data_IF_020814748938
#
_entry.id   IF_020814748938
#
_cell.length_a   1.000
_cell.length_b   1.000
_cell.length_c   1.000
_cell.angle_alpha   90.00
_cell.angle_beta   90.00
_cell.angle_gamma   90.00
#
_symmetry.space_group_name_H-M   'P 1'
#
loop_
_entity.id
_entity.type
_entity.pdbx_description
1 polymer ?
#
# COMPACT_ATOMS: atom_id res chain seq x y z
N UNK A 1 5.99 27.40 3.43
CA UNK A 1 4.99 26.94 2.43
C UNK A 1 4.82 25.86 1.81
N UNK A 2 6.63 25.57 1.31
CA UNK A 2 6.81 24.50 0.94
C UNK A 2 6.31 23.30 0.76
N UNK A 3 6.27 22.79 2.08
CA UNK A 3 5.57 21.52 3.04
C UNK A 3 4.12 21.15 2.42
N UNK A 4 3.58 22.02 2.78
CA UNK A 4 1.87 22.44 2.75
C UNK A 4 1.63 21.45 1.22
N UNK A 5 2.13 22.46 0.12
CA UNK A 5 2.33 21.99 -1.54
C UNK A 5 2.64 20.27 -1.68
N UNK A 6 3.86 19.88 -1.00
CA UNK A 6 4.02 18.49 -0.68
C UNK A 6 3.19 18.10 -0.20
N UNK A 7 1.73 17.95 0.65
CA UNK A 7 1.19 17.46 1.37
C UNK A 7 0.22 17.15 0.66
N UNK A 8 -0.26 18.03 -0.37
CA UNK A 8 -1.41 18.01 -0.99
C UNK A 8 -0.82 17.77 -2.63
N UNK A 9 -0.08 17.86 -2.91
CA UNK A 9 0.30 16.82 -4.46
C UNK A 9 0.58 15.64 -4.09
N UNK A 10 0.65 15.26 -2.93
CA UNK A 10 1.12 13.49 -2.42
C UNK A 10 -0.99 13.05 -2.17
N UNK A 11 -2.01 13.56 -1.93
CA UNK A 11 -2.95 13.39 -2.37
C UNK A 11 -4.02 13.12 -3.59
N UNK A 12 -3.08 13.77 -4.40
CA UNK A 12 -3.34 13.42 -5.89
C UNK A 12 -3.53 12.38 -7.02
N UNK A 13 -2.54 11.95 -6.20
CA UNK A 13 -2.05 10.61 -7.22
C UNK A 13 -0.72 10.78 -8.25
N UNK A 14 -0.35 10.00 -8.68
CA UNK A 14 0.70 10.02 -9.87
C UNK A 14 0.80 10.73 -10.65
N UNK A 15 0.61 12.26 -10.80
CA UNK A 15 0.48 13.38 -11.68
C UNK A 15 1.46 13.47 -12.83
N UNK A 16 2.73 12.40 -12.06
CA UNK A 16 4.10 11.92 -12.66
C UNK A 16 4.29 11.26 -13.53
N UNK A 17 3.44 10.18 -13.68
CA UNK A 17 3.17 9.03 -14.37
C UNK A 17 2.27 9.41 -16.27
N UNK A 18 2.50 10.65 -15.95
CA UNK A 18 2.34 11.09 -17.54
C UNK A 18 2.79 12.48 -18.00
N UNK A 19 4.04 12.37 -18.34
CA UNK A 19 4.85 12.56 -19.36
C UNK A 19 5.81 12.43 -19.74
N UNK A 20 6.34 12.41 -21.51
CA UNK A 20 7.40 11.30 -21.58
C UNK A 20 8.35 11.70 -20.97
N UNK A 21 9.51 10.68 -20.23
CA UNK A 21 9.76 10.58 -19.23
C UNK A 21 11.51 11.47 -20.23
N UNK A 22 11.81 11.62 -21.20
CA UNK A 22 12.50 12.67 -21.76
C UNK A 22 12.39 12.56 -22.88
N UNK A 23 11.34 13.81 -23.59
CA UNK A 23 11.37 14.30 -24.81
C UNK A 23 12.46 13.89 -26.12
N UNK A 24 13.39 14.01 -25.56
CA UNK A 24 14.72 13.60 -26.53
C UNK A 24 14.93 12.31 -27.14
N UNK A 25 14.73 11.59 -25.99
CA UNK A 25 15.28 9.92 -26.39
C UNK A 25 14.24 8.77 -26.42
N UNK A 26 13.09 9.55 -26.40
CA UNK A 26 11.52 8.61 -26.33
C UNK A 26 11.56 7.71 -24.99
N UNK A 27 12.33 7.49 -24.60
CA UNK A 27 12.21 6.36 -23.55
C UNK A 27 10.63 6.43 -22.66
N UNK A 28 10.25 5.16 -22.78
CA UNK A 28 9.40 4.87 -22.04
C UNK A 28 9.51 5.06 -20.39
N UNK A 29 7.95 5.81 -19.55
CA UNK A 29 8.83 5.73 -18.44
C UNK A 29 8.87 4.54 -17.48
N UNK A 30 8.12 3.75 -17.74
CA UNK A 30 8.17 2.56 -17.50
C UNK A 30 9.66 1.52 -17.16
N UNK A 31 10.76 2.46 -17.85
CA UNK A 31 12.40 1.73 -18.04
C UNK A 31 12.65 2.77 -17.13
N UNK A 32 12.61 3.96 -16.58
CA UNK A 32 13.36 4.42 -15.84
C UNK A 32 13.28 3.95 -14.39
N UNK A 33 14.43 4.00 -13.82
CA UNK A 33 15.06 3.67 -12.31
C UNK A 33 14.67 4.67 -11.46
N UNK A 34 14.42 4.14 -10.29
CA UNK A 34 14.73 5.64 -9.18
C UNK A 34 16.26 6.61 -9.41
N UNK A 35 17.02 5.66 -9.83
CA UNK A 35 18.69 6.57 -10.58
C UNK A 35 18.23 7.43 -10.94
N UNK A 36 17.75 6.90 -12.36
CA UNK A 36 17.50 7.86 -13.71
C UNK A 36 16.44 8.94 -13.30
N UNK A 37 15.35 9.42 -11.89
CA UNK A 37 14.44 10.21 -11.50
C UNK A 37 15.51 11.12 -10.70
N UNK A 38 16.33 10.81 -10.29
CA UNK A 38 17.55 11.98 -9.32
C UNK A 38 18.10 12.86 -10.03
N UNK A 39 18.71 12.85 -11.48
CA UNK A 39 18.68 14.03 -12.64
C UNK A 39 17.45 15.16 -13.01
N UNK A 40 16.38 14.29 -13.41
CA UNK A 40 15.02 15.39 -12.98
C UNK A 40 14.59 16.10 -11.72
N UNK A 41 15.08 15.58 -10.37
CA UNK A 41 14.33 16.07 -9.32
C UNK A 41 15.08 16.30 -8.38
N UNK A 42 16.75 16.37 -8.26
CA UNK A 42 17.60 16.62 -7.57
C UNK A 42 17.36 16.39 -6.39
N UNK A 43 16.66 15.12 -6.22
CA UNK A 43 16.50 14.23 -4.94
C UNK A 43 17.58 12.67 -5.08
N UNK A 44 17.51 12.32 -3.92
CA UNK A 44 18.55 10.91 -4.20
C UNK A 44 17.52 10.17 -4.18
N UNK A 45 18.00 8.81 -4.73
CA UNK A 45 17.10 7.89 -5.16
C UNK A 45 16.01 7.12 -3.81
N UNK A 46 17.12 7.29 -2.67
CA UNK A 46 16.26 6.96 -1.43
C UNK A 46 15.22 7.96 -1.07
N UNK A 47 15.43 9.17 -1.28
CA UNK A 47 14.37 9.83 -0.86
C UNK A 47 13.35 9.84 -1.73
N UNK A 48 13.14 9.60 -2.91
CA UNK A 48 12.15 9.60 -4.40
C UNK A 48 11.49 8.33 -3.82
N UNK A 49 12.63 7.08 -3.88
CA UNK A 49 11.93 5.84 -3.12
C UNK A 49 11.16 6.03 -1.33
N UNK A 50 11.70 6.50 -0.88
CA UNK A 50 10.55 6.66 0.18
C UNK A 50 9.18 7.21 0.45
N UNK A 51 9.65 8.61 -0.71
CA UNK A 51 8.03 8.97 -0.95
C UNK A 51 7.23 8.40 -1.43
N UNK A 52 7.71 8.11 -2.70
CA UNK A 52 6.37 6.90 -3.47
C UNK A 52 5.77 5.67 -2.76
N UNK A 53 6.49 5.07 -1.47
CA UNK A 53 6.00 3.96 -0.91
C UNK A 53 5.39 4.60 0.23
N UNK A 54 5.79 5.76 0.76
CA UNK A 54 4.85 7.00 1.69
C UNK A 54 3.23 7.24 1.07
N UNK A 55 3.33 7.47 -0.30
CA UNK A 55 2.44 7.62 -1.01
C UNK A 55 1.15 6.56 -1.28
N UNK A 56 2.14 5.36 -1.74
CA UNK A 56 1.36 4.17 -2.31
C UNK A 56 0.70 3.48 -0.65
N UNK A 57 1.42 3.82 0.35
CA UNK A 57 1.02 3.11 1.56
C UNK A 57 -0.38 4.39 1.97
N UNK A 58 -0.01 5.29 1.64
CA UNK A 58 -1.51 5.86 2.30
C UNK A 58 -2.62 6.07 1.32
N UNK A 59 -2.36 5.77 0.10
CA UNK A 59 -3.29 5.45 -0.95
C UNK A 59 -3.60 4.24 -0.43
N UNK A 60 -3.25 2.87 -0.03
CA UNK A 60 -3.68 1.40 0.30
C UNK A 60 -4.70 1.89 1.67
N UNK A 61 -3.83 2.24 2.71
CA UNK A 61 -4.27 2.75 3.76
C UNK A 61 -6.25 3.24 3.61
N UNK A 62 -6.26 4.34 3.52
CA UNK A 62 -7.49 5.05 2.34
C UNK A 62 -8.51 4.02 1.81
N UNK A 63 -8.23 3.37 0.77
CA UNK A 63 -8.72 2.24 0.13
C UNK A 63 -9.11 1.14 1.54
N UNK A 64 -8.40 0.65 1.65
CA UNK A 64 -8.67 0.02 2.70
C UNK A 64 -10.03 -0.02 4.19
N UNK A 65 -9.73 1.47 4.11
CA UNK A 65 -10.32 2.17 5.10
C UNK A 65 -12.20 2.10 4.48
N UNK A 66 -11.99 3.01 3.17
CA UNK A 66 -13.11 2.51 2.40
C UNK A 66 -14.02 1.15 2.61
N UNK A 67 -13.05 0.38 1.77
CA UNK A 67 -13.84 -1.20 1.55
C UNK A 67 -13.94 -1.85 2.45
N UNK A 68 -13.63 -1.43 4.00
CA UNK A 68 -13.73 -2.05 5.30
C UNK A 68 -15.53 -1.23 5.96
N UNK A 69 -15.27 0.08 5.68
CA UNK A 69 -16.74 0.58 5.93
C UNK A 69 -17.98 0.68 5.04
N UNK A 70 -17.49 0.37 3.35
CA UNK A 70 -18.48 -0.58 2.83
C UNK A 70 -19.00 -1.57 3.29
N UNK A 71 -17.61 -3.12 3.37
CA UNK A 71 -18.29 -4.49 3.09
C UNK A 71 -19.04 -4.58 4.96
N UNK A 72 -18.80 -3.33 6.10
CA UNK A 72 -19.46 -3.27 7.10
C UNK A 72 -20.94 -3.52 7.23
N UNK A 73 -21.12 -2.09 6.67
CA UNK A 73 -22.24 -1.35 5.90
C UNK A 73 -23.52 -2.56 5.23
N UNK A 74 -22.91 -3.01 4.16
CA UNK A 74 -23.41 -3.90 3.17
C UNK A 74 -23.55 -5.29 3.49
N UNK A 75 -22.55 -5.84 4.08
CA UNK A 75 -22.83 -7.37 4.41
C UNK A 75 -22.22 -7.95 3.04
N UNK A 76 -21.77 -7.46 2.11
CA UNK A 76 -21.68 -8.20 0.95
C UNK A 76 -19.66 -8.64 0.71
N UNK A 77 -19.94 -10.05 0.99
CA UNK A 77 -19.30 -10.85 0.54
C UNK A 77 -17.71 -10.79 -0.27
N UNK A 78 -17.73 -10.21 -1.20
CA UNK A 78 -16.84 -9.88 -1.94
C UNK A 78 -16.02 -8.82 -1.57
N UNK A 79 -16.37 -7.55 -1.00
CA UNK A 79 -16.34 -6.29 -0.28
C UNK A 79 -15.01 -6.82 0.73
N UNK A 80 -15.63 -7.97 1.76
CA UNK A 80 -14.70 -8.57 2.59
C UNK A 80 -13.57 -9.19 2.02
N UNK A 81 -13.88 -9.83 0.83
CA UNK A 81 -12.51 -10.76 0.12
C UNK A 81 -11.74 -9.47 -0.69
N UNK A 82 -12.27 -8.17 -0.92
CA UNK A 82 -11.62 -7.29 -1.54
C UNK A 82 -10.21 -6.90 -0.08
N UNK A 83 -11.46 -6.24 0.89
CA UNK A 83 -10.77 -6.04 2.28
C UNK A 83 -9.46 -6.53 2.71
N UNK A 84 -9.93 -8.42 2.75
CA UNK A 84 -8.58 -9.53 3.05
C UNK A 84 -7.23 -9.06 1.85
N UNK A 85 -8.00 -9.02 0.52
CA UNK A 85 -6.68 -8.72 -0.63
C UNK A 85 -5.87 -7.60 -0.31
N UNK A 86 -6.54 -6.39 -0.18
CA UNK A 86 -5.92 -5.23 -0.36
C UNK A 86 -5.28 -5.09 1.40
N UNK A 87 -5.61 -5.56 2.42
CA UNK A 87 -4.77 -6.16 3.50
C UNK A 87 -3.54 -6.54 3.05
N UNK A 88 -2.99 -7.64 2.47
CA UNK A 88 -2.13 -8.51 2.07
C UNK A 88 -1.63 -7.85 1.34
N UNK A 89 -2.30 -7.05 0.12
CA UNK A 89 -1.28 -6.15 -0.94
C UNK A 89 -0.23 -5.20 -0.10
N UNK A 90 -1.26 -4.39 0.70
CA UNK A 90 -0.38 -3.17 1.93
C UNK A 90 0.17 -4.27 2.89
N UNK A 91 0.12 -5.04 3.45
CA UNK A 91 1.18 -5.55 4.06
C UNK A 91 2.54 -6.23 3.35
N UNK A 92 2.52 -6.67 1.90
CA UNK A 92 3.40 -6.88 1.23
C UNK A 92 4.36 -5.83 0.52
N UNK A 93 3.70 -4.80 0.73
CA UNK A 93 3.79 -3.29 0.22
C UNK A 93 4.94 -2.84 1.23
N UNK A 94 3.96 -2.90 2.68
CA UNK A 94 4.94 -2.45 3.69
C UNK A 94 6.27 -2.70 4.02
N UNK A 95 6.33 -4.32 3.77
CA UNK A 95 7.78 -5.47 3.84
C UNK A 95 8.55 -4.86 3.06
N UNK A 96 8.41 -4.85 1.48
CA UNK A 96 9.25 -4.13 0.96
C UNK A 96 9.50 -3.06 1.14
N UNK A 97 8.98 -1.67 1.68
CA UNK A 97 9.11 -0.31 1.79
C UNK A 97 10.24 -0.45 2.93
N UNK A 98 9.83 -1.09 4.12
CA UNK A 98 10.57 -1.83 5.22
C UNK A 98 12.39 -2.08 4.66
N UNK A 99 11.99 -2.92 3.90
CA UNK A 99 13.06 -3.48 3.01
C UNK A 99 14.20 -2.79 2.60
N UNK A 100 13.39 -1.97 1.61
CA UNK A 100 14.18 -0.87 0.76
C UNK A 100 15.30 -1.60 -0.12
N UNK A 101 16.51 -1.04 -0.26
CA UNK A 101 17.78 -1.49 -0.70
C UNK A 101 18.62 -2.61 0.09
N UNK A 102 17.82 -2.52 1.57
CA UNK A 102 19.06 -3.29 2.24
C UNK A 102 18.56 -4.76 2.11
N UNK A 103 19.34 -5.50 2.47
CA UNK A 103 20.03 -6.96 2.33
C UNK A 103 18.06 -7.50 3.72
N UNK A 104 18.08 -8.91 3.57
CA UNK A 104 17.06 -9.27 4.67
C UNK A 104 17.82 -9.85 5.70
N UNK A 105 19.10 -9.86 5.70
CA UNK A 105 19.48 -9.96 7.14
C UNK A 105 19.88 -8.70 7.62
N UNK A 106 20.19 -7.75 7.50
CA UNK A 106 20.18 -6.26 7.79
C UNK A 106 19.00 -6.12 8.04
N UNK A 107 17.61 -6.06 7.37
CA UNK A 107 16.14 -6.11 8.25
C UNK A 107 16.19 -6.88 9.08
N UNK A 108 16.31 -8.03 9.06
CA UNK A 108 16.43 -8.70 10.12
C UNK A 108 16.84 -8.33 11.46
N UNK A 109 18.40 -7.81 11.41
CA UNK A 109 19.02 -6.81 12.47
C UNK A 109 19.28 -5.63 12.70
N UNK A 110 17.73 -5.17 12.56
CA UNK A 110 17.51 -3.85 12.32
C UNK A 110 15.77 -4.00 12.92
N UNK A 111 15.18 -5.11 13.50
CA UNK A 111 14.07 -4.90 13.86
C UNK A 111 14.17 -4.79 15.32
N UNK A 112 15.01 -5.07 16.03
CA UNK A 112 14.81 -4.53 17.21
C UNK A 112 14.48 -3.17 17.44
N UNK A 113 15.62 -2.11 16.37
CA UNK A 113 15.34 -1.06 16.29
C UNK A 113 14.04 -0.30 16.05
N UNK A 114 12.86 -1.17 15.09
CA UNK A 114 12.00 -0.50 14.85
C UNK A 114 11.36 0.24 15.68
N UNK A 115 10.29 1.14 15.61
CA UNK A 115 9.87 1.97 16.27
C UNK A 115 8.33 0.93 16.37
N UNK A 116 8.00 1.17 17.35
CA UNK A 116 6.65 0.35 18.40
C UNK A 116 5.48 0.49 17.06
N UNK A 117 5.59 1.88 16.46
CA UNK A 117 4.42 1.88 15.26
C UNK A 117 4.58 1.58 14.13
N UNK A 118 5.38 0.76 13.78
CA UNK A 118 5.98 0.18 12.68
C UNK A 118 5.63 -1.47 13.52
N UNK A 119 6.01 -1.94 14.28
CA UNK A 119 5.34 -3.53 14.81
C UNK A 119 3.52 -3.33 14.64
N UNK A 120 2.65 -1.89 14.83
CA UNK A 120 1.16 -1.96 14.79
C UNK A 120 0.76 -2.11 13.70
N UNK A 121 1.52 -1.41 12.66
CA UNK A 121 1.01 -1.41 11.57
C UNK A 121 1.22 -2.63 10.75
N UNK A 122 1.76 -3.34 11.28
CA UNK A 122 2.27 -5.23 10.54
C UNK A 122 1.23 -5.94 11.63
N UNK A 123 1.06 -5.63 12.56
CA UNK A 123 0.15 -6.49 13.19
C UNK A 123 -1.21 -5.74 12.99
N UNK A 124 -1.47 -4.76 12.64
CA UNK A 124 -2.66 -4.23 12.02
C UNK A 124 -3.53 -4.80 10.73
N UNK A 125 -2.17 -4.45 9.86
CA UNK A 125 -2.68 -4.99 8.17
C UNK A 125 -3.08 -6.91 8.29
N UNK A 126 -2.22 -6.97 9.17
CA UNK A 126 -2.42 -8.66 9.89
C UNK A 126 -3.77 -9.05 10.23
N UNK A 127 -4.49 -8.59 10.76
CA UNK A 127 -5.88 -8.16 11.68
C UNK A 127 -6.61 -7.96 10.35
N UNK A 128 -6.41 -6.81 9.97
CA UNK A 128 -7.69 -6.55 8.69
C UNK A 128 -7.66 -8.13 8.05
N UNK A 129 -6.07 -8.58 7.19
CA UNK A 129 -6.62 -9.67 6.42
C UNK A 129 -7.39 -11.02 7.09
N UNK A 130 -7.11 -11.04 8.07
CA UNK A 130 -7.67 -12.04 9.32
C UNK A 130 -9.74 -11.66 9.26
N UNK A 131 -9.56 -10.77 9.57
CA UNK A 131 -10.78 -9.79 9.54
C UNK A 131 -11.71 -10.17 8.27
N UNK A 132 -11.03 -9.73 7.29
CA UNK A 132 -11.63 -9.57 6.01
C UNK A 132 -12.29 -11.06 5.46
N UNK A 133 -11.15 -12.08 5.69
CA UNK A 133 -11.02 -13.41 5.76
C UNK A 133 -12.31 -14.27 6.58
N UNK A 134 -12.16 -14.06 7.63
CA UNK A 134 -13.40 -14.54 8.59
C UNK A 134 -15.22 -13.86 8.22
N UNK A 135 -15.14 -12.88 8.04
CA UNK A 135 -16.70 -12.06 7.60
C UNK A 135 -16.86 -12.73 6.35
N UNK A 136 -16.03 -12.21 5.00
CA UNK A 136 -16.42 -13.30 4.08
C UNK A 136 -17.08 -14.62 4.03
N UNK A 137 -16.08 -15.16 4.70
CA UNK A 137 -16.47 -16.87 4.97
C UNK A 137 -17.85 -17.01 5.81
N UNK A 138 -18.18 -16.18 6.93
CA UNK A 138 -19.11 -16.32 7.62
C UNK A 138 -20.56 -15.89 6.91
N UNK A 139 -20.42 -14.61 5.94
CA UNK A 139 -21.26 -14.19 4.96
C UNK A 139 -21.83 -15.68 4.24
N UNK A 140 -20.97 -16.35 3.45
CA UNK A 140 -21.28 -17.14 2.66
C UNK A 140 -22.04 -18.61 3.80
N UNK A 141 -21.53 -18.74 4.56
CA UNK A 141 -22.44 -19.68 5.24
C UNK A 141 -24.04 -19.17 5.35
N UNK A 142 -24.20 -17.85 6.08
CA UNK A 142 -25.53 -17.38 5.80
C UNK A 142 -26.26 -17.68 4.72
N UNK A 143 -25.82 -17.71 3.84
CA UNK A 143 -26.17 -16.93 2.65
C UNK A 143 -27.15 -19.04 2.07
N UNK A 144 -26.49 -20.49 2.81
CA UNK A 144 -26.81 -21.39 2.17
C UNK A 144 -28.44 -21.85 2.93
N UNK A 145 -29.22 -22.42 1.80
CA UNK A 145 -30.73 -22.66 2.41
C UNK A 145 -30.37 -23.91 3.97
N UNK A 146 -31.14 -23.94 4.67
CA UNK A 146 -30.73 -24.70 5.85
C UNK A 146 -31.39 -26.23 4.94
N UNK A 147 -31.48 -27.35 5.89
CA UNK A 147 -31.69 -28.81 5.52
C UNK A 147 -32.99 -28.53 5.61
N UNK A 148 -34.03 -28.87 4.59
CA UNK A 148 -35.76 -29.18 4.31
C UNK A 148 -35.76 -31.00 4.87
N UNK A 149 -36.24 -30.48 6.15
CA UNK A 149 -36.53 -31.47 6.89
C UNK A 149 -37.85 -32.35 6.26
#
# INVERSE_FOLDING_TARGET
MAATVSLVGSLLGPIWMFSPANAETLTPDSWLTFSDLTSATAQSPSAIQAAYFGWLAWTLIASIVLVTIGATITGFRPLFLAEATLGLAALVVTVFALKGPSTWGAVVAALPDIRIGGYMVIAGLLLLVVHGSTAARDTFRSSQPGPTL
#
